data_IF_192594158952
#
_entry.id   IF_192594158952
#
_cell.length_a   1.000
_cell.length_b   1.000
_cell.length_c   1.000
_cell.angle_alpha   90.00
_cell.angle_beta   90.00
_cell.angle_gamma   90.00
#
_symmetry.space_group_name_H-M   'P 1'
#
loop_
_entity.id
_entity.type
_entity.pdbx_description
1 polymer ?
#
# COMPACT_ATOMS: atom_id res chain seq x y z
N UNK A 1 -5.57 16.23 14.71
CA UNK A 1 -4.56 15.09 13.90
C UNK A 1 -3.77 14.60 14.37
N UNK A 2 -2.94 13.75 14.67
CA UNK A 2 -1.34 12.91 15.16
C UNK A 2 -0.91 13.30 13.72
N UNK A 3 -0.04 14.32 13.49
CA UNK A 3 0.87 13.97 12.12
C UNK A 3 1.91 13.80 12.69
N UNK A 4 2.41 12.89 13.46
CA UNK A 4 3.73 12.59 13.37
C UNK A 4 3.73 11.51 12.59
N UNK A 5 4.91 11.39 11.98
CA UNK A 5 4.95 10.14 10.83
C UNK A 5 4.71 8.60 11.29
N UNK A 6 4.46 7.51 11.16
CA UNK A 6 4.06 6.66 11.52
C UNK A 6 5.42 5.90 11.92
N UNK A 7 5.70 5.19 13.25
CA UNK A 7 6.68 4.80 13.65
C UNK A 7 7.77 3.69 12.54
N UNK A 8 6.92 3.02 12.27
CA UNK A 8 7.65 2.43 10.90
C UNK A 8 8.88 3.05 9.91
N UNK A 9 8.72 4.65 9.73
CA UNK A 9 8.76 5.25 8.93
C UNK A 9 10.08 6.54 9.73
N UNK A 10 10.17 5.96 10.70
CA UNK A 10 11.33 6.45 11.35
C UNK A 10 12.52 5.47 11.12
N UNK A 11 13.40 6.77 10.40
CA UNK A 11 14.77 5.82 10.49
C UNK A 11 15.64 5.48 11.21
N UNK A 12 15.50 5.78 12.92
CA UNK A 12 15.70 5.62 13.68
C UNK A 12 15.25 4.29 14.48
N UNK A 13 13.88 3.56 14.03
CA UNK A 13 12.59 2.43 14.55
C UNK A 13 13.73 1.58 14.89
N UNK A 14 14.67 1.16 14.56
CA UNK A 14 15.56 -0.43 14.95
C UNK A 14 16.51 0.46 15.54
N UNK A 15 16.66 1.41 15.84
CA UNK A 15 17.36 1.85 17.43
C UNK A 15 17.27 1.41 18.47
N UNK A 16 15.99 2.75 18.76
CA UNK A 16 15.18 2.06 19.63
C UNK A 16 14.21 1.19 20.53
N UNK A 17 14.10 0.78 21.97
CA UNK A 17 13.27 -0.40 22.25
C UNK A 17 12.24 0.14 21.89
N UNK A 18 11.38 -0.11 21.30
CA UNK A 18 9.89 0.01 21.28
C UNK A 18 8.65 -1.30 21.16
N UNK A 19 7.68 -1.09 22.00
CA UNK A 19 6.91 -2.27 21.82
C UNK A 19 6.54 -2.72 20.07
N UNK A 20 6.24 -2.05 19.52
CA UNK A 20 6.04 -1.76 18.11
C UNK A 20 7.11 -3.12 17.30
N UNK A 21 8.54 -2.60 17.86
CA UNK A 21 9.62 -3.13 17.04
C UNK A 21 9.78 -4.81 17.43
N UNK A 22 9.30 -4.84 19.47
CA UNK A 22 9.20 -6.09 19.31
C UNK A 22 8.38 -7.25 18.88
N UNK A 23 6.98 -6.57 18.67
CA UNK A 23 5.81 -7.44 17.98
C UNK A 23 6.38 -7.78 16.65
N UNK A 24 6.94 -6.81 15.79
CA UNK A 24 7.30 -6.73 14.83
C UNK A 24 8.00 -7.90 13.98
N UNK A 25 8.94 -8.29 15.08
CA UNK A 25 10.39 -9.00 15.34
C UNK A 25 9.66 -10.23 16.23
N UNK A 26 8.81 -10.27 16.81
CA UNK A 26 7.95 -11.91 17.31
C UNK A 26 7.39 -12.10 15.99
N UNK A 27 6.72 -11.69 15.47
CA UNK A 27 5.77 -12.13 13.61
C UNK A 27 6.70 -12.47 12.81
N UNK A 28 7.85 -11.20 12.62
CA UNK A 28 9.30 -11.69 11.88
C UNK A 28 9.83 -13.70 12.01
N UNK A 29 10.11 -13.49 13.41
CA UNK A 29 10.49 -14.67 13.92
C UNK A 29 9.59 -16.10 13.34
N UNK A 30 8.14 -15.95 14.16
CA UNK A 30 6.92 -16.87 13.93
C UNK A 30 7.04 -17.14 12.01
N UNK A 31 6.89 -15.67 11.34
CA UNK A 31 6.87 -16.49 10.00
C UNK A 31 8.10 -17.28 9.25
N UNK A 32 9.01 -17.09 10.45
CA UNK A 32 10.72 -17.95 9.74
C UNK A 32 10.85 -19.91 9.98
N UNK A 33 9.40 -19.99 10.52
CA UNK A 33 9.44 -21.57 11.62
C UNK A 33 8.66 -22.56 10.74
N UNK A 34 7.67 -22.19 9.79
CA UNK A 34 7.05 -23.09 9.06
C UNK A 34 6.10 -22.06 7.92
N UNK A 35 5.70 -23.02 6.99
CA UNK A 35 4.73 -22.03 5.46
C UNK A 35 3.51 -21.78 6.19
N UNK A 36 2.72 -22.52 7.52
CA UNK A 36 1.36 -22.54 8.16
C UNK A 36 1.88 -21.04 9.34
N UNK A 37 2.66 -21.24 9.64
CA UNK A 37 2.92 -19.82 10.30
C UNK A 37 3.29 -18.76 9.82
N UNK A 38 4.06 -18.68 8.46
CA UNK A 38 3.87 -17.55 7.81
C UNK A 38 2.51 -17.34 7.17
N UNK A 39 2.16 -18.40 6.29
CA UNK A 39 0.31 -17.94 6.30
C UNK A 39 -0.62 -17.08 7.05
N UNK A 40 -0.25 -17.96 8.60
CA UNK A 40 -1.35 -17.36 9.64
C UNK A 40 -0.55 -14.96 10.17
N UNK A 41 1.18 -15.38 10.24
CA UNK A 41 1.03 -14.37 10.63
C UNK A 41 0.83 -12.92 9.47
N UNK A 42 1.47 -13.63 8.01
CA UNK A 42 1.06 -12.67 6.69
C UNK A 42 -0.43 -12.34 6.65
N UNK A 43 -1.16 -13.29 7.38
CA UNK A 43 -2.90 -12.93 7.45
C UNK A 43 -3.06 -11.40 8.48
N UNK A 44 -2.45 -11.84 9.36
CA UNK A 44 -2.23 -10.65 10.44
C UNK A 44 -1.91 -9.71 10.25
N UNK A 45 -0.24 -9.53 9.89
CA UNK A 45 0.61 -8.35 9.52
C UNK A 45 0.09 -7.91 8.59
N UNK A 46 -0.37 -8.46 7.15
CA UNK A 46 -0.48 -7.74 6.31
C UNK A 46 -1.53 -7.63 5.70
N UNK A 47 -2.59 -8.45 5.87
CA UNK A 47 -4.36 -8.43 5.38
C UNK A 47 -5.15 -7.98 6.65
N UNK A 48 -5.91 -6.87 5.80
CA UNK A 48 -7.14 -6.20 7.13
C UNK A 48 -7.94 -7.40 7.48
N UNK A 49 -7.91 -7.23 9.20
CA UNK A 49 -9.17 -8.01 10.04
C UNK A 49 -10.55 -8.07 9.72
N UNK A 50 -11.20 -9.19 9.36
CA UNK A 50 -12.02 -9.54 8.30
C UNK A 50 -12.18 -9.69 6.91
N UNK A 51 -11.36 -9.61 6.19
CA UNK A 51 -10.97 -9.49 5.00
C UNK A 51 -10.85 -11.11 4.95
N UNK A 52 -11.67 -11.63 3.70
CA UNK A 52 -11.59 -12.59 2.87
C UNK A 52 -10.50 -13.78 2.86
N UNK A 53 -8.91 -13.12 3.74
CA UNK A 53 -8.09 -13.28 3.50
C UNK A 53 -7.55 -14.64 4.37
N UNK A 54 -8.78 -15.09 5.18
CA UNK A 54 -8.39 -16.70 6.08
C UNK A 54 -8.74 -17.83 5.08
N UNK A 55 -9.57 -17.83 4.10
CA UNK A 55 -9.78 -18.64 3.48
C UNK A 55 -8.55 -18.76 2.13
N UNK A 56 -8.00 -17.94 1.74
CA UNK A 56 -6.68 -18.11 1.02
C UNK A 56 -5.52 -18.86 1.48
N UNK A 57 -4.99 -19.78 0.36
CA UNK A 57 -4.11 -20.29 0.43
C UNK A 57 -2.75 -19.69 -0.07
N UNK A 58 -1.44 -20.55 1.00
CA UNK A 58 -0.24 -19.51 0.88
C UNK A 58 -0.29 -19.18 -0.74
N UNK A 59 0.06 -20.23 -1.78
CA UNK A 59 0.43 -19.41 -2.55
C UNK A 59 -0.33 -17.86 -3.21
N UNK A 60 -1.60 -18.00 -2.96
CA UNK A 60 -2.21 -16.78 -3.31
C UNK A 60 -2.16 -15.82 -2.86
N UNK A 61 -2.16 -15.91 -1.03
CA UNK A 61 -1.48 -15.11 -0.19
C UNK A 61 -0.25 -14.21 -0.65
N UNK A 62 0.86 -14.78 -0.96
CA UNK A 62 2.03 -14.27 -2.05
C UNK A 62 1.91 -14.15 -2.66
N UNK A 63 1.50 -14.24 -3.80
CA UNK A 63 1.04 -13.76 -5.13
C UNK A 63 0.23 -11.76 -4.73
N UNK A 64 -0.45 -11.74 -3.98
CA UNK A 64 -1.24 -10.82 -3.71
C UNK A 64 -0.83 -10.14 -2.98
N UNK A 65 0.18 -10.48 -1.76
CA UNK A 65 1.30 -9.58 -1.25
C UNK A 65 2.12 -8.97 -2.26
N UNK A 66 2.73 -10.04 -3.23
CA UNK A 66 3.95 -9.52 -3.91
C UNK A 66 3.55 -7.95 -5.08
N UNK A 67 2.39 -8.57 -5.41
CA UNK A 67 1.49 -7.45 -6.39
C UNK A 67 1.26 -6.21 -5.84
N UNK A 68 1.16 -5.93 -4.39
CA UNK A 68 1.14 -4.35 -3.90
C UNK A 68 2.35 -4.21 -3.46
N UNK A 69 3.44 -5.22 -3.49
CA UNK A 69 4.49 -4.80 -3.32
C UNK A 69 5.13 -4.12 -4.57
N UNK A 70 4.90 -4.63 -5.50
CA UNK A 70 5.26 -3.98 -6.99
C UNK A 70 4.43 -2.44 -7.00
N UNK A 71 3.29 -2.55 -6.44
CA UNK A 71 2.86 -1.50 -6.46
C UNK A 71 3.06 -0.19 -6.01
N UNK A 72 3.99 -1.02 -4.76
CA UNK A 72 4.34 0.57 -3.89
C UNK A 72 5.75 0.93 -4.62
N UNK A 73 6.02 -0.18 -5.20
CA UNK A 73 7.72 0.31 -6.74
C UNK A 73 6.95 1.46 -7.49
N UNK A 74 5.79 1.22 -7.93
CA UNK A 74 5.06 1.88 -9.02
C UNK A 74 4.67 2.79 -8.50
N UNK A 75 4.17 3.31 -7.45
CA UNK A 75 3.76 4.80 -6.59
C UNK A 75 5.02 5.22 -6.09
N UNK A 76 6.17 4.89 -5.86
CA UNK A 76 7.06 5.74 -5.62
C UNK A 76 8.24 5.93 -6.88
N UNK A 77 8.26 5.46 -7.52
CA UNK A 77 8.25 6.23 -9.24
C UNK A 77 7.66 7.03 -9.69
N UNK A 78 6.38 6.82 -9.80
CA UNK A 78 5.52 8.00 -10.19
C UNK A 78 5.54 9.02 -8.90
N UNK A 79 5.86 9.21 -8.01
CA UNK A 79 5.94 9.94 -6.73
C UNK A 79 7.39 10.94 -7.34
N UNK A 80 8.37 9.90 -7.43
CA UNK A 80 9.59 10.89 -7.80
C UNK A 80 9.73 11.14 -9.36
N UNK A 81 8.88 11.19 -10.06
CA UNK A 81 9.11 11.73 -11.37
C UNK A 81 7.97 12.92 -11.24
N UNK A 82 7.34 13.66 -10.08
CA UNK A 82 7.10 14.94 -9.78
C UNK A 82 8.74 15.78 -9.05
N UNK A 83 9.54 15.04 -8.52
CA UNK A 83 10.97 15.84 -8.09
C UNK A 83 11.85 16.65 -9.02
N UNK A 84 12.06 17.41 -8.34
CA UNK A 84 13.26 18.22 -9.29
C UNK A 84 14.53 17.34 -9.46
N UNK A 85 15.30 16.86 -10.25
CA UNK A 85 16.11 16.65 -10.54
C UNK A 85 17.13 16.56 -9.78
N UNK A 86 17.49 17.66 -9.69
CA UNK A 86 18.63 17.87 -8.27
C UNK A 86 18.37 17.22 -6.71
N UNK A 87 17.19 16.68 -6.73
CA UNK A 87 16.82 15.93 -5.48
C UNK A 87 17.16 14.70 -5.52
N UNK A 88 16.75 13.61 -6.76
CA UNK A 88 16.38 12.51 -7.36
C UNK A 88 17.27 11.29 -6.74
N UNK A 89 18.75 11.84 -6.60
CA UNK A 89 19.76 11.35 -6.17
C UNK A 89 19.91 10.51 -4.73
N UNK A 90 18.98 11.76 -3.71
CA UNK A 90 19.01 11.61 -2.79
C UNK A 90 18.10 10.68 -2.39
N UNK A 91 16.99 10.15 -2.77
CA UNK A 91 15.82 9.86 -2.41
C UNK A 91 15.02 8.59 -3.52
N UNK A 92 16.55 8.12 -4.40
CA UNK A 92 15.75 7.20 -4.96
C UNK A 92 16.34 5.77 -3.94
N UNK A 93 15.19 4.75 -4.38
CA UNK A 93 14.94 3.19 -3.51
C UNK A 93 16.65 2.36 -3.87
N UNK A 94 16.79 1.70 -2.80
CA UNK A 94 18.28 0.80 -3.15
C UNK A 94 17.60 -0.19 -4.13
N UNK A 95 18.52 -0.89 -4.83
CA UNK A 95 17.87 -1.64 -6.00
C UNK A 95 17.10 -3.35 -5.39
N UNK A 96 18.20 -3.90 -4.20
CA UNK A 96 17.56 -4.64 -3.52
C UNK A 96 16.76 -4.76 -3.00
N UNK A 97 15.95 -3.58 -2.22
CA UNK A 97 14.81 -3.62 -1.86
C UNK A 97 13.47 -3.01 -2.90
N UNK A 98 13.99 -2.85 -4.11
CA UNK A 98 13.21 -2.17 -5.35
C UNK A 98 12.67 -3.92 -5.93
N UNK A 99 13.92 -4.69 -6.25
CA UNK A 99 13.34 -6.13 -6.47
C UNK A 99 12.83 -6.94 -5.32
N UNK A 100 13.57 -6.70 -4.27
CA UNK A 100 12.45 -7.90 -3.38
C UNK A 100 10.91 -7.53 -2.96
N UNK A 101 10.43 -8.60 -3.30
CA UNK A 101 9.12 -9.01 -3.37
C UNK A 101 8.08 -10.21 -2.89
N UNK A 102 9.02 -10.45 -1.75
CA UNK A 102 8.08 -11.49 -0.68
C UNK A 102 8.58 -10.63 0.66
N UNK A 103 7.45 -10.36 1.44
CA UNK A 103 7.24 -10.00 2.99
C UNK A 103 8.30 -10.53 3.61
N UNK A 104 8.15 -11.47 3.78
CA UNK A 104 9.51 -12.42 4.78
C UNK A 104 10.66 -11.59 4.55
N UNK A 105 11.60 -11.77 2.92
CA UNK A 105 12.77 -11.11 2.81
C UNK A 105 12.67 -9.93 3.25
N UNK A 106 11.64 -8.85 2.37
CA UNK A 106 11.61 -7.80 3.01
C UNK A 106 11.75 -7.35 4.33
N UNK A 107 10.74 -7.99 5.04
CA UNK A 107 11.16 -7.95 6.72
C UNK A 107 12.29 -8.32 7.17
N UNK A 108 13.40 -9.56 6.76
CA UNK A 108 14.40 -9.62 7.01
C UNK A 108 15.60 -8.68 6.43
N UNK A 109 15.09 -7.55 5.50
CA UNK A 109 15.95 -6.42 5.07
C UNK A 109 15.51 -5.60 6.03
N UNK A 110 14.71 -5.24 6.56
CA UNK A 110 14.13 -4.26 7.23
C UNK A 110 14.82 -3.67 8.71
N UNK A 111 15.55 -4.77 9.32
CA UNK A 111 16.23 -5.50 10.15
C UNK A 111 17.72 -5.63 10.34
N UNK A 112 18.18 -6.29 9.53
CA UNK A 112 19.35 -6.85 9.31
C UNK A 112 19.92 -6.03 8.13
N UNK A 113 19.46 -5.22 7.39
CA UNK A 113 20.10 -4.70 6.55
C UNK A 113 21.55 -3.75 6.63
N UNK A 114 22.48 -3.94 5.86
CA UNK A 114 23.54 -3.46 6.51
C UNK A 114 23.60 -1.94 6.61
N UNK A 115 22.78 -0.92 6.06
CA UNK A 115 22.50 0.15 6.09
C UNK A 115 21.33 0.76 6.88
N UNK A 116 21.37 1.62 7.68
CA UNK A 116 20.34 2.61 8.30
C UNK A 116 18.76 2.96 7.20
N UNK A 117 19.51 3.07 6.07
CA UNK A 117 18.72 3.89 4.53
C UNK A 117 18.23 2.36 4.04
N UNK A 118 18.71 1.62 3.83
CA UNK A 118 17.99 0.09 3.38
C UNK A 118 17.09 -0.58 4.13
N UNK A 119 17.31 -0.39 5.84
CA UNK A 119 16.47 -0.71 6.54
C UNK A 119 15.24 0.10 6.83
N UNK A 120 15.14 1.34 6.00
CA UNK A 120 14.25 2.52 6.44
C UNK A 120 13.88 2.23 5.22
N UNK A 121 14.44 2.16 3.70
CA UNK A 121 13.58 1.99 2.36
C UNK A 121 13.00 0.32 2.68
N UNK A 122 13.09 -0.83 3.72
CA UNK A 122 12.53 -1.96 3.43
C UNK A 122 11.13 -1.99 4.19
N UNK A 123 11.30 -1.26 5.39
CA UNK A 123 10.68 -0.81 6.11
C UNK A 123 9.04 0.18 5.32
N UNK A 124 9.66 1.32 4.83
CA UNK A 124 9.10 2.38 3.81
C UNK A 124 8.01 1.54 2.62
N UNK A 125 8.98 0.64 1.89
CA UNK A 125 7.98 -0.19 0.89
C UNK A 125 6.92 -1.38 1.75
N UNK A 126 7.06 -2.18 2.77
CA UNK A 126 6.45 -2.47 3.72
C UNK A 126 5.35 -2.05 4.03
N UNK A 127 5.51 -0.84 4.68
CA UNK A 127 4.17 0.23 5.07
C UNK A 127 3.52 0.52 3.84
N UNK A 128 4.00 0.87 2.86
CA UNK A 128 3.26 1.54 1.40
C UNK A 128 1.85 0.06 0.86
N UNK A 129 2.82 -1.09 0.62
CA UNK A 129 2.45 -1.62 -0.32
C UNK A 129 0.57 -2.34 0.97
N UNK A 130 1.02 -2.51 2.72
CA UNK A 130 -0.04 -2.32 3.50
C UNK A 130 -0.45 -1.45 3.72
N UNK A 131 -0.46 -0.28 3.22
CA UNK A 131 -1.22 0.74 2.82
C UNK A 131 -2.19 1.02 1.75
N UNK A 132 -1.45 0.79 0.61
CA UNK A 132 -2.66 0.28 -0.49
C UNK A 132 -3.36 -0.63 -0.66
N UNK A 133 -2.72 -2.15 0.11
CA UNK A 133 -3.59 -3.08 0.01
C UNK A 133 -4.68 -2.61 0.95
N UNK A 134 -5.13 -1.85 2.11
CA UNK A 134 -5.70 -1.45 3.04
C UNK A 134 -6.48 -0.65 2.23
N UNK A 135 -6.32 0.38 1.73
CA UNK A 135 -6.98 1.55 0.87
C UNK A 135 -8.02 0.22 -0.14
N UNK A 136 -7.81 -0.52 -0.85
CA UNK A 136 -8.33 -1.04 -1.96
C UNK A 136 -9.19 -1.90 -1.09
N UNK A 137 -8.88 -2.39 0.12
CA UNK A 137 -10.15 -3.14 1.05
C UNK A 137 -10.72 -2.22 2.31
N UNK A 138 -10.84 -1.08 1.79
CA UNK A 138 -11.54 0.01 2.70
C UNK A 138 -13.55 0.03 1.58
N UNK A 139 -13.70 -1.00 2.61
CA UNK A 139 -15.43 -0.86 2.31
C UNK A 139 -16.29 0.59 1.51
N UNK A 140 -15.65 1.85 1.93
CA UNK A 140 -15.96 2.95 1.24
C UNK A 140 -15.26 3.41 -0.25
N UNK A 141 -14.34 2.53 -0.28
CA UNK A 141 -14.09 2.46 -1.74
C UNK A 141 -14.55 1.63 -2.83
N UNK A 142 -14.29 0.44 -2.05
CA UNK A 142 -14.97 -1.03 -2.56
C UNK A 142 -16.30 -0.39 -2.83
N UNK A 143 -17.20 -0.10 -2.17
CA UNK A 143 -18.61 0.64 -2.31
C UNK A 143 -18.36 1.84 -3.74
N UNK A 144 -17.52 2.35 -3.88
CA UNK A 144 -17.68 3.46 -5.10
C UNK A 144 -18.98 3.24 -5.68
N UNK A 145 -18.61 2.33 -6.86
CA UNK A 145 -19.15 1.70 -7.76
C UNK A 145 -20.73 1.32 -7.42
N UNK A 146 -20.92 0.99 -6.24
CA UNK A 146 -22.18 1.00 -5.82
C UNK A 146 -23.34 2.23 -5.65
N UNK A 147 -22.31 2.80 -4.95
CA UNK A 147 -23.10 4.53 -4.78
C UNK A 147 -23.26 4.79 -5.68
N UNK A 148 -22.47 4.65 -6.87
CA UNK A 148 -22.57 5.49 -8.09
C UNK A 148 -23.53 5.18 -8.85
N UNK A 149 -23.78 4.04 -8.87
CA UNK A 149 -24.81 3.25 -9.81
C UNK A 149 -26.11 3.48 -8.99
N UNK A 150 -26.41 3.71 -7.65
CA UNK A 150 -27.35 3.64 -7.07
C UNK A 150 -28.13 5.69 -7.15
N UNK A 151 -26.45 6.74 -6.86
CA UNK A 151 -26.76 7.73 -7.55
C UNK A 151 -27.38 7.86 -8.93
N UNK A 152 -27.02 7.19 -10.04
CA UNK A 152 -27.21 7.47 -11.03
C UNK A 152 -28.42 7.03 -11.33
N UNK A 153 -28.92 5.74 -10.97
CA UNK A 153 -30.62 5.18 -10.94
C UNK A 153 -31.51 6.39 -9.98
N UNK A 154 -31.13 6.84 -8.96
CA UNK A 154 -31.81 8.18 -8.50
C UNK A 154 -32.13 9.25 -9.25
N UNK A 155 -31.16 9.80 -9.97
CA UNK A 155 -30.71 10.73 -10.95
C UNK A 155 -31.67 10.24 -11.94
N UNK A 156 -31.47 9.15 -12.62
CA UNK A 156 -32.55 8.70 -13.57
C UNK A 156 -33.98 8.48 -13.33
N UNK A 157 -34.48 8.20 -12.12
CA UNK A 157 -35.86 7.81 -11.86
C UNK A 157 -35.65 9.91 -11.44
N UNK A 158 -35.34 10.31 -11.03
CA UNK A 158 -36.21 11.83 -10.67
C UNK A 158 -35.74 13.12 -11.52
N UNK A 159 -34.47 13.19 -11.58
CA UNK A 159 -34.18 14.32 -12.95
C UNK A 159 -34.76 14.04 -14.37
N UNK A 160 -33.41 12.84 -14.70
CA UNK A 160 -33.33 12.45 -16.04
C UNK A 160 -34.93 11.97 -16.62
N UNK A 161 -36.03 11.53 -16.16
CA UNK A 161 -37.05 10.92 -16.32
C UNK A 161 -38.01 12.05 -16.97
N UNK A 162 -37.55 12.76 -16.80
CA UNK A 162 -38.25 14.42 -17.34
C UNK A 162 -37.39 15.36 -18.41
N UNK A 163 -36.12 14.82 -18.67
CA UNK A 163 -34.96 15.28 -20.11
C UNK A 163 -35.73 15.41 -21.00
N UNK A 164 -35.71 16.34 -21.90
CA UNK A 164 -36.52 15.93 -23.09
C UNK A 164 -35.29 16.45 -24.02
N UNK A 165 -34.22 16.58 -23.71
CA UNK A 165 -32.82 16.67 -24.30
C UNK A 165 -31.58 16.26 -23.71
N UNK A 166 -30.86 15.91 -24.61
CA UNK A 166 -29.43 15.48 -24.26
C UNK A 166 -28.56 16.07 -25.24
N UNK A 167 -27.41 16.78 -24.47
CA UNK A 167 -26.13 17.65 -24.96
C UNK A 167 -24.98 16.92 -25.08
N UNK A 168 -24.25 16.80 -25.84
CA UNK A 168 -22.88 16.38 -26.02
C UNK A 168 -22.48 17.31 -25.47
N UNK A 169 -21.47 17.36 -24.67
CA UNK A 169 -20.98 18.65 -24.03
C UNK A 169 -19.66 18.24 -23.73
N UNK A 170 -18.31 18.49 -25.28
CA UNK A 170 -17.31 18.51 -25.21
C UNK A 170 -16.32 19.30 -24.28
N UNK A 171 -15.95 19.26 -22.95
CA UNK A 171 -15.46 20.06 -22.12
C UNK A 171 -13.99 19.56 -22.27
N UNK A 172 -13.84 21.13 -22.85
CA UNK A 172 -12.11 21.20 -23.40
C UNK A 172 -11.81 21.91 -22.00
N UNK A 173 -10.38 21.22 -21.00
CA UNK A 173 -9.68 21.78 -19.69
C UNK A 173 -8.49 22.35 -20.40
N UNK A 174 -8.51 23.30 -20.32
CA UNK A 174 -7.11 24.62 -20.18
C UNK A 174 -6.28 24.32 -19.29
N UNK A 175 -5.16 23.41 -18.98
CA UNK A 175 -4.42 23.16 -17.85
C UNK A 175 -3.29 24.32 -18.00
N UNK A 176 -3.55 26.06 -17.97
CA UNK A 176 -2.52 26.66 -17.44
C UNK A 176 -2.09 28.20 -18.87
N UNK A 177 -1.48 28.64 -18.91
CA UNK A 177 -1.51 29.64 -19.65
C UNK A 177 0.13 29.39 -20.53
N UNK A 178 -0.29 29.74 -22.18
CA UNK A 178 0.78 29.33 -22.84
C UNK A 178 2.41 30.64 -22.61
#
# INVERSE_FOLDING_TARGET
MDHTAHPLLDPHFAAERSRLLHLIRLSYRRMRQDDEAYRQELTRFFFPIGSQSNDMRLPQMLARASEYLREADIYLDATLDILPEERLGSVLPDQEVRDCHDVRDLMRISFDGPSTLKRFEARRKLFLAQTLLHIDQCRVIQDGPRHLSHFEEILNRGLWQHTRQIHDLTVGYRLGPD
#
